data_IF_259434542646
#
_entry.id   IF_259434542646
#
_cell.length_a   1.000
_cell.length_b   1.000
_cell.length_c   1.000
_cell.angle_alpha   90.00
_cell.angle_beta   90.00
_cell.angle_gamma   90.00
#
_symmetry.space_group_name_H-M   'P 1'
#
loop_
_entity.id
_entity.type
_entity.pdbx_description
1 polymer ?
#
# COMPACT_ATOMS: atom_id res chain seq x y z
N UNK A 1 21.64 -9.79 27.92
CA UNK A 1 20.09 -10.10 27.32
C UNK A 1 18.75 -9.25 27.65
N UNK A 2 19.24 -8.76 26.40
CA UNK A 2 18.39 -7.02 26.31
C UNK A 2 17.27 -7.79 25.62
N UNK A 3 15.98 -7.75 26.27
CA UNK A 3 14.30 -7.72 26.44
C UNK A 3 13.86 -6.97 25.48
N UNK A 4 14.31 -7.44 24.23
CA UNK A 4 12.97 -6.38 23.32
C UNK A 4 11.75 -6.46 23.56
N UNK A 5 11.51 -5.98 24.19
CA UNK A 5 10.00 -4.95 24.08
C UNK A 5 9.30 -5.71 22.82
N UNK A 6 8.01 -6.12 22.86
CA UNK A 6 7.21 -6.21 22.00
C UNK A 6 6.56 -5.06 21.37
N UNK A 7 7.36 -4.35 20.20
CA UNK A 7 6.96 -2.99 20.03
C UNK A 7 5.14 -3.11 20.22
N UNK A 8 4.19 -2.41 20.67
CA UNK A 8 3.12 -2.46 21.30
C UNK A 8 2.40 -1.09 19.81
N UNK A 9 1.59 -2.05 19.09
CA UNK A 9 0.82 -1.12 17.78
C UNK A 9 0.69 -0.24 19.05
N UNK A 10 0.32 1.29 18.06
CA UNK A 10 0.20 2.35 19.04
C UNK A 10 -0.65 3.32 18.23
N UNK A 11 -1.87 4.40 18.24
CA UNK A 11 -2.49 5.32 17.86
C UNK A 11 -1.48 6.17 17.91
N UNK A 12 -0.69 7.39 16.61
CA UNK A 12 0.18 8.52 16.69
C UNK A 12 -0.31 9.31 16.24
N UNK A 13 0.14 10.98 16.56
CA UNK A 13 0.02 12.16 15.94
C UNK A 13 0.66 12.11 15.11
N UNK A 14 -0.24 12.93 13.73
CA UNK A 14 0.54 13.68 12.43
C UNK A 14 1.87 13.97 12.94
N UNK A 15 2.05 14.50 13.88
CA UNK A 15 3.20 15.04 14.12
C UNK A 15 4.45 13.94 14.30
N UNK A 16 4.44 12.85 15.18
CA UNK A 16 5.10 11.56 14.93
C UNK A 16 5.89 11.20 13.75
N UNK A 17 5.55 11.17 12.51
CA UNK A 17 5.83 10.96 11.26
C UNK A 17 6.97 11.63 10.75
N UNK A 18 7.49 13.20 11.60
CA UNK A 18 8.90 13.62 11.06
C UNK A 18 9.91 12.94 12.05
N UNK A 19 9.66 11.79 12.75
CA UNK A 19 10.73 11.02 13.66
C UNK A 19 10.46 10.07 13.17
N UNK A 20 10.02 9.20 12.35
CA UNK A 20 9.83 7.65 11.54
C UNK A 20 10.83 7.50 11.07
N UNK A 21 11.51 6.50 11.52
CA UNK A 21 13.10 6.17 10.88
C UNK A 21 12.88 4.27 10.74
N UNK A 22 13.40 4.13 9.67
CA UNK A 22 13.27 2.37 8.99
C UNK A 22 14.08 1.90 7.40
N UNK A 23 14.48 0.99 7.58
CA UNK A 23 15.07 0.28 6.08
C UNK A 23 14.08 0.59 5.20
N UNK A 24 12.95 -0.03 5.64
CA UNK A 24 11.59 -0.02 4.64
C UNK A 24 10.48 0.38 5.29
N UNK A 25 10.22 1.99 4.68
CA UNK A 25 8.49 2.55 5.48
C UNK A 25 7.47 2.40 4.87
N UNK A 26 6.33 1.32 4.86
CA UNK A 26 5.02 1.19 4.67
C UNK A 26 4.03 2.38 5.16
N UNK A 27 3.28 3.49 3.93
CA UNK A 27 2.22 4.21 4.45
C UNK A 27 1.48 3.96 3.89
N UNK A 28 0.43 3.63 4.38
CA UNK A 28 -1.08 3.19 4.29
C UNK A 28 -1.89 4.56 4.02
N UNK A 29 -2.89 3.99 3.10
CA UNK A 29 -4.08 5.23 2.92
C UNK A 29 -5.42 4.60 2.55
N UNK A 30 -6.43 5.56 2.75
CA UNK A 30 -7.29 5.46 2.01
C UNK A 30 -7.62 6.47 1.30
N UNK A 31 -7.83 5.82 -0.49
CA UNK A 31 -7.00 6.53 -1.93
C UNK A 31 -7.99 7.68 -2.03
N UNK A 32 -9.12 7.82 -1.21
CA UNK A 32 -9.82 9.25 -1.77
C UNK A 32 -9.76 10.21 -0.49
N UNK A 33 -9.11 9.95 0.75
CA UNK A 33 -8.84 11.22 1.63
C UNK A 33 -7.29 11.70 1.61
N UNK A 34 -7.45 12.99 1.11
CA UNK A 34 -6.78 14.41 0.93
C UNK A 34 -5.72 14.14 2.25
N UNK A 35 -6.02 13.89 3.62
CA UNK A 35 -5.03 14.49 4.54
C UNK A 35 -4.02 13.05 5.08
N UNK A 36 -4.61 12.06 4.49
CA UNK A 36 -3.82 10.29 4.42
C UNK A 36 -2.36 10.77 3.25
N UNK A 37 -2.49 11.77 2.32
CA UNK A 37 -1.66 11.78 1.30
C UNK A 37 -1.03 13.10 2.08
N UNK A 38 -1.19 14.38 2.20
CA UNK A 38 -0.84 15.09 3.65
C UNK A 38 0.26 14.31 4.56
N UNK A 39 -0.28 13.51 5.08
CA UNK A 39 0.72 12.74 6.07
C UNK A 39 2.09 12.37 5.53
N UNK A 40 1.21 11.19 3.99
CA UNK A 40 2.61 10.87 3.55
C UNK A 40 3.53 11.71 2.68
N UNK A 41 3.04 12.55 2.75
CA UNK A 41 4.19 14.01 2.18
C UNK A 41 4.97 13.91 3.29
N UNK A 42 4.48 14.36 4.73
CA UNK A 42 4.96 14.84 5.52
C UNK A 42 6.21 13.87 5.78
N UNK A 43 5.71 12.66 5.79
CA UNK A 43 6.50 11.26 6.05
C UNK A 43 8.17 11.22 4.86
N UNK A 44 7.30 11.73 4.00
CA UNK A 44 8.23 11.23 2.52
C UNK A 44 8.78 13.00 3.17
N UNK A 45 8.86 13.52 3.43
CA UNK A 45 9.67 15.05 3.36
C UNK A 45 10.89 14.95 5.06
N UNK A 46 10.36 13.98 5.55
CA UNK A 46 10.92 13.91 7.29
C UNK A 46 12.19 12.85 6.77
N UNK A 47 11.62 11.32 6.16
CA UNK A 47 12.53 10.30 5.77
C UNK A 47 13.55 11.02 4.83
N UNK A 48 13.16 11.75 3.80
CA UNK A 48 14.20 11.78 3.01
C UNK A 48 14.62 10.37 2.23
N UNK A 49 13.64 9.65 1.60
CA UNK A 49 14.02 8.50 1.47
C UNK A 49 14.92 8.12 0.24
N UNK A 50 15.61 7.26 -0.40
CA UNK A 50 16.30 6.96 -1.48
C UNK A 50 15.70 6.34 -2.36
N UNK A 51 14.23 5.67 -1.98
CA UNK A 51 13.58 5.56 -3.10
C UNK A 51 12.49 5.50 -2.72
N UNK A 52 11.11 6.24 -3.35
CA UNK A 52 9.34 5.81 -3.22
C UNK A 52 9.08 4.76 -4.47
N UNK A 53 7.98 3.76 -3.47
CA UNK A 53 7.51 2.95 -4.43
C UNK A 53 6.19 3.29 -4.41
N UNK A 54 5.19 3.32 -6.00
CA UNK A 54 3.95 3.66 -5.94
C UNK A 54 3.29 2.52 -6.10
N UNK A 55 2.15 2.30 -5.42
CA UNK A 55 1.37 1.46 -6.36
C UNK A 55 0.19 2.08 -7.02
N UNK A 56 0.36 2.79 -7.32
CA UNK A 56 -0.41 3.91 -7.85
C UNK A 56 0.06 3.95 -9.70
N UNK A 57 1.39 3.73 -9.32
CA UNK A 57 2.08 3.78 -10.88
C UNK A 57 2.68 2.37 -11.32
N UNK A 58 2.81 2.41 -12.34
CA UNK A 58 3.49 1.53 -12.92
C UNK A 58 4.93 1.53 -13.27
N UNK A 59 6.14 0.55 -13.62
CA UNK A 59 6.98 0.76 -13.83
C UNK A 59 7.49 2.11 -14.97
N UNK A 60 5.93 1.98 -16.20
CA UNK A 60 6.59 2.65 -17.49
C UNK A 60 6.48 4.26 -17.34
N UNK A 61 5.08 4.35 -15.95
CA UNK A 61 4.44 5.58 -15.49
C UNK A 61 5.90 6.10 -14.56
N UNK A 62 6.20 5.35 -13.73
CA UNK A 62 7.60 5.77 -12.79
C UNK A 62 8.47 6.69 -13.44
N UNK A 63 8.94 5.72 -14.83
CA UNK A 63 9.90 6.04 -15.87
C UNK A 63 9.89 7.44 -16.73
N UNK A 64 8.82 7.61 -16.42
CA UNK A 64 8.73 8.82 -17.25
C UNK A 64 8.35 10.62 -16.21
N UNK A 65 8.94 10.31 -14.78
CA UNK A 65 9.09 11.24 -14.27
C UNK A 65 10.50 11.42 -14.08
N UNK A 66 10.39 12.73 -14.69
CA UNK A 66 11.54 13.76 -14.49
C UNK A 66 11.57 15.04 -12.94
N UNK A 67 12.54 15.55 -12.65
CA UNK A 67 12.83 16.77 -11.69
C UNK A 67 12.13 17.73 -12.34
N UNK A 68 11.54 17.87 -13.78
CA UNK A 68 10.90 18.82 -14.66
C UNK A 68 9.67 18.63 -14.09
N UNK A 69 9.12 17.94 -14.42
CA UNK A 69 7.62 17.00 -14.31
C UNK A 69 6.96 17.73 -12.87
N UNK A 70 8.10 17.21 -11.52
CA UNK A 70 7.66 17.23 -10.79
C UNK A 70 7.06 18.79 -9.82
N UNK A 71 8.07 19.63 -10.55
CA UNK A 71 7.48 21.16 -10.61
C UNK A 71 6.22 21.71 -11.30
N UNK A 72 5.76 20.54 -11.86
CA UNK A 72 4.15 21.31 -12.72
C UNK A 72 3.44 20.25 -12.32
N UNK A 73 2.22 20.49 -11.89
CA UNK A 73 1.30 19.41 -11.55
C UNK A 73 0.58 18.80 -12.57
N UNK A 74 -0.07 20.16 -13.65
CA UNK A 74 -0.73 19.43 -14.44
C UNK A 74 0.00 18.67 -15.92
N UNK A 75 1.28 18.91 -15.78
CA UNK A 75 2.43 18.29 -16.81
C UNK A 75 2.39 16.75 -16.47
N UNK A 76 2.74 16.41 -14.87
CA UNK A 76 3.00 15.24 -14.44
C UNK A 76 1.86 14.48 -14.40
N UNK A 77 0.20 15.11 -14.05
CA UNK A 77 -0.55 14.54 -13.74
C UNK A 77 -0.96 13.59 -15.73
N UNK A 78 -0.90 15.09 -16.82
CA UNK A 78 -1.18 14.61 -17.94
C UNK A 78 0.32 13.33 -18.85
N UNK A 79 1.38 13.32 -18.00
CA UNK A 79 2.41 12.41 -17.97
C UNK A 79 2.28 11.14 -17.95
N UNK A 80 1.31 11.29 -16.42
CA UNK A 80 0.94 9.77 -15.97
C UNK A 80 -0.01 9.03 -16.70
N UNK A 81 -0.87 9.86 -17.04
CA UNK A 81 -2.31 9.70 -17.33
C UNK A 81 -3.09 9.02 -16.28
N UNK A 82 -3.50 9.94 -15.38
CA UNK A 82 -3.56 9.47 -13.68
C UNK A 82 -4.96 9.24 -13.93
N UNK A 83 -5.95 10.16 -15.10
CA UNK A 83 -7.04 10.13 -14.88
C UNK A 83 -7.68 8.51 -15.12
N UNK A 84 -6.97 7.91 -16.80
CA UNK A 84 -7.37 7.27 -17.02
C UNK A 84 -7.32 5.87 -16.40
N UNK A 85 -5.81 5.80 -15.49
CA UNK A 85 -5.63 4.88 -14.65
C UNK A 85 -7.02 4.91 -13.58
N UNK A 86 -7.88 5.67 -13.29
CA UNK A 86 -9.04 5.63 -12.19
C UNK A 86 -8.64 5.82 -11.03
N UNK A 87 -7.61 6.47 -10.78
CA UNK A 87 -7.27 6.88 -9.14
C UNK A 87 -8.23 8.23 -9.00
N UNK A 88 -8.51 8.55 -7.89
CA UNK A 88 -8.87 10.17 -7.00
C UNK A 88 -7.84 11.12 -7.64
N UNK A 89 -8.39 12.37 -7.49
CA UNK A 89 -7.92 13.67 -8.29
C UNK A 89 -6.38 13.62 -7.64
N UNK A 90 -5.39 13.82 -8.78
CA UNK A 90 -3.90 13.73 -8.79
C UNK A 90 -4.04 14.78 -8.16
N UNK A 91 -4.83 16.09 -7.41
CA UNK A 91 -4.11 16.86 -7.00
C UNK A 91 -4.14 16.70 -5.51
N UNK A 92 -4.85 15.71 -5.11
CA UNK A 92 -4.49 14.93 -3.57
C UNK A 92 -3.03 14.23 -3.40
N UNK A 93 -2.76 13.79 -4.70
CA UNK A 93 -0.98 12.95 -4.99
C UNK A 93 -0.38 13.72 -4.59
N UNK A 94 -0.54 14.87 -5.38
CA UNK A 94 0.49 15.26 -6.16
C UNK A 94 1.69 16.13 -4.96
N UNK A 95 0.83 16.25 -3.41
CA UNK A 95 1.95 17.11 -2.56
C UNK A 95 3.24 15.60 -1.81
N UNK A 96 2.80 14.60 -2.09
CA UNK A 96 3.73 13.58 -2.03
C UNK A 96 4.76 13.55 -3.47
N UNK A 97 4.46 13.86 -4.47
CA UNK A 97 5.46 13.96 -5.43
C UNK A 97 6.33 15.20 -5.33
N UNK A 98 5.35 16.37 -4.61
CA UNK A 98 6.67 17.54 -4.59
C UNK A 98 7.38 17.12 -3.14
N UNK A 99 7.12 16.04 -2.56
CA UNK A 99 8.01 15.85 -1.17
C UNK A 99 9.21 15.28 -1.80
N UNK A 100 9.30 14.24 -2.77
CA UNK A 100 9.90 13.47 -3.04
C UNK A 100 11.73 13.73 -2.97
N UNK A 101 12.17 14.85 -3.18
CA UNK A 101 13.22 15.94 -2.92
C UNK A 101 14.26 14.55 -4.98
N UNK A 102 15.17 14.08 -3.91
CA UNK A 102 16.22 13.38 -4.96
C UNK A 102 16.06 11.37 -4.86
N UNK A 103 15.16 11.24 -4.27
CA UNK A 103 14.36 10.43 -4.15
C UNK A 103 14.42 9.28 -5.82
N UNK A 104 14.60 8.31 -6.11
CA UNK A 104 14.28 7.64 -7.39
C UNK A 104 12.88 7.12 -6.89
N UNK A 105 12.27 7.09 -8.02
CA UNK A 105 10.73 6.55 -8.13
C UNK A 105 10.58 5.06 -8.52
N UNK A 106 9.76 4.36 -8.15
CA UNK A 106 9.15 2.97 -8.58
C UNK A 106 7.68 2.92 -8.53
N UNK A 107 7.30 2.26 -9.89
CA UNK A 107 6.02 1.71 -9.90
C UNK A 107 6.46 0.14 -9.31
N UNK A 108 4.75 0.10 -8.66
CA UNK A 108 4.12 -0.90 -8.26
C UNK A 108 2.72 -1.52 -9.26
N UNK A 109 2.43 -0.85 -9.57
CA UNK A 109 1.32 -1.57 -10.14
C UNK A 109 1.61 -2.36 -11.71
N UNK A 110 0.65 -3.03 -11.27
CA UNK A 110 1.29 -4.36 -11.99
C UNK A 110 -0.01 -4.27 -13.68
N UNK A 111 -0.17 -4.80 -14.33
CA UNK A 111 -1.07 -4.89 -15.89
C UNK A 111 -2.73 -5.29 -15.42
N UNK A 112 -3.63 -4.89 -15.49
CA UNK A 112 -5.25 -5.62 -14.84
C UNK A 112 -5.28 -6.18 -15.71
N UNK A 113 -4.52 -7.15 -16.74
CA UNK A 113 -5.29 -8.21 -16.97
C UNK A 113 -4.17 -8.92 -16.24
N UNK A 114 -3.08 -8.97 -16.26
CA UNK A 114 -2.18 -10.03 -15.37
C UNK A 114 -3.08 -9.91 -13.72
N UNK A 115 -3.70 -9.07 -13.32
CA UNK A 115 -4.41 -9.13 -12.20
C UNK A 115 -5.57 -10.13 -12.07
N UNK A 116 -6.24 -9.89 -13.67
CA UNK A 116 -7.22 -10.57 -13.53
C UNK A 116 -6.93 -12.00 -13.92
N UNK A 117 -5.60 -12.46 -14.46
CA UNK A 117 -5.20 -14.08 -14.36
C UNK A 117 -5.42 -14.38 -13.14
N UNK A 118 -4.71 -13.83 -11.60
CA UNK A 118 -4.47 -14.04 -10.82
C UNK A 118 -5.58 -14.63 -9.84
N UNK A 119 -6.89 -14.27 -10.37
CA UNK A 119 -8.11 -15.15 -10.29
C UNK A 119 -8.35 -16.06 -10.66
N UNK A 120 -8.03 -16.59 -11.32
CA UNK A 120 -8.42 -17.93 -12.30
C UNK A 120 -7.32 -18.98 -12.69
N UNK A 121 -5.82 -18.25 -12.08
CA UNK A 121 -4.80 -19.12 -13.12
C UNK A 121 -4.05 -19.35 -11.10
N UNK A 122 -3.56 -20.14 -11.30
CA UNK A 122 -2.76 -20.35 -10.03
C UNK A 122 -1.57 -19.52 -10.25
N UNK A 123 -1.30 -19.14 -8.62
CA UNK A 123 -0.29 -17.61 -8.73
C UNK A 123 0.63 -18.26 -8.80
N UNK A 124 1.43 -19.19 -8.79
CA UNK A 124 2.91 -19.57 -8.99
C UNK A 124 3.07 -19.60 -10.69
N UNK A 125 1.99 -19.80 -11.67
CA UNK A 125 2.05 -19.53 -12.90
C UNK A 125 2.20 -17.89 -13.61
N UNK A 126 1.54 -17.40 -12.99
CA UNK A 126 1.11 -15.75 -12.98
C UNK A 126 2.37 -15.21 -12.48
N UNK A 127 2.73 -15.31 -11.54
CA UNK A 127 3.72 -14.53 -10.68
C UNK A 127 5.10 -15.21 -11.04
N UNK A 128 5.65 -16.18 -11.90
CA UNK A 128 6.93 -16.48 -11.90
C UNK A 128 7.74 -17.60 -11.25
N UNK A 129 9.06 -17.83 -11.54
CA UNK A 129 10.05 -19.01 -10.82
C UNK A 129 10.38 -18.08 -9.11
N UNK A 130 9.49 -16.80 -8.79
CA UNK A 130 9.56 -16.60 -7.35
C UNK A 130 8.55 -16.76 -6.45
N UNK A 131 7.43 -17.42 -7.29
CA UNK A 131 6.63 -17.42 -6.37
C UNK A 131 6.68 -17.52 -5.18
N UNK A 132 7.16 -19.35 -5.24
CA UNK A 132 7.49 -19.84 -3.65
C UNK A 132 8.15 -18.90 -2.56
N UNK A 133 9.29 -18.19 -3.18
CA UNK A 133 10.03 -17.16 -2.07
C UNK A 133 8.95 -15.96 -1.75
N UNK A 134 7.91 -15.60 -2.32
CA UNK A 134 6.93 -14.96 -1.59
C UNK A 134 5.63 -15.39 -1.18
N UNK A 135 5.78 -16.99 -0.92
CA UNK A 135 4.99 -17.65 -0.85
C UNK A 135 3.28 -17.99 -1.48
N UNK A 136 3.89 -17.76 -2.44
CA UNK A 136 2.09 -18.01 -3.65
C UNK A 136 2.12 -19.23 -3.45
N UNK A 137 3.33 -19.98 -3.40
CA UNK A 137 2.92 -22.11 -4.20
C UNK A 137 2.34 -22.94 -2.83
N UNK A 138 1.48 -21.63 -1.77
CA UNK A 138 1.20 -22.72 -0.98
C UNK A 138 -0.12 -21.68 -0.86
N UNK A 139 -1.55 -22.56 -0.45
CA UNK A 139 -2.80 -21.87 -0.33
C UNK A 139 -2.60 -21.13 1.19
N UNK A 140 -3.72 -20.64 1.67
CA UNK A 140 -4.07 -19.78 3.06
C UNK A 140 -4.51 -20.97 3.16
N UNK A 141 -4.30 -20.83 4.89
CA UNK A 141 -5.13 -21.86 5.60
C UNK A 141 -6.66 -21.73 5.64
N UNK A 142 -7.34 -22.84 5.72
CA UNK A 142 -8.96 -22.85 5.37
C UNK A 142 -9.78 -21.17 6.01
N UNK A 143 -9.58 -21.09 7.42
CA UNK A 143 -10.01 -20.25 8.76
C UNK A 143 -9.58 -18.58 8.04
N UNK A 144 -8.31 -18.20 6.88
CA UNK A 144 -7.61 -17.32 6.98
C UNK A 144 -8.25 -16.87 5.38
N UNK A 145 -8.74 -17.88 4.60
CA UNK A 145 -9.11 -17.73 3.12
C UNK A 145 -10.63 -17.54 3.51
N UNK A 146 -11.64 -18.17 4.70
CA UNK A 146 -12.63 -17.79 4.46
C UNK A 146 -13.11 -16.39 5.58
N UNK A 147 -11.94 -15.92 6.62
CA UNK A 147 -11.85 -14.31 6.31
C UNK A 147 -11.99 -13.60 5.66
N UNK A 148 -10.68 -13.54 4.84
CA UNK A 148 -10.15 -12.81 3.48
C UNK A 148 -11.33 -12.38 2.56
N UNK A 149 -12.24 -14.08 2.57
CA UNK A 149 -13.67 -13.79 1.57
C UNK A 149 -14.71 -13.04 1.80
N UNK A 150 -14.88 -13.05 3.26
CA UNK A 150 -15.58 -12.42 4.37
C UNK A 150 -15.68 -11.01 3.92
N UNK A 151 -14.29 -10.58 4.55
CA UNK A 151 -13.58 -9.05 4.12
C UNK A 151 -14.18 -8.48 2.67
N UNK A 152 -13.27 -9.12 1.89
CA UNK A 152 -13.99 -8.81 0.35
C UNK A 152 -14.82 -8.45 0.31
N UNK A 153 -16.57 -9.51 0.32
CA UNK A 153 -18.14 -9.64 0.34
C UNK A 153 -18.12 -8.18 1.07
N UNK A 154 -17.59 -7.67 2.20
CA UNK A 154 -18.12 -6.55 2.66
C UNK A 154 -17.52 -5.23 1.93
N UNK A 155 -16.43 -5.29 1.93
CA UNK A 155 -15.73 -4.76 1.26
C UNK A 155 -16.44 -4.23 -0.35
N UNK A 156 -16.68 -4.89 -0.59
CA UNK A 156 -17.73 -5.00 -1.83
C UNK A 156 -19.26 -4.53 -1.85
N UNK A 157 -19.65 -4.41 -0.72
CA UNK A 157 -21.22 -3.94 -0.28
C UNK A 157 -22.05 -5.67 -0.54
N UNK A 158 -21.29 -6.44 -0.11
CA UNK A 158 -21.90 -7.80 -0.38
C UNK A 158 -23.06 -7.82 -1.48
N UNK A 159 -22.32 -7.50 -2.85
CA UNK A 159 -22.54 -6.97 -3.71
C UNK A 159 -21.84 -8.57 -4.60
N UNK A 160 -20.78 -8.92 -4.56
CA UNK A 160 -20.41 -10.22 -5.39
C UNK A 160 -20.61 -11.17 -5.62
N UNK A 161 -20.76 -12.06 -6.60
CA UNK A 161 -21.13 -13.69 -6.68
C UNK A 161 -20.26 -14.13 -5.75
N UNK A 162 -20.52 -15.03 -4.85
CA UNK A 162 -19.82 -15.86 -3.75
C UNK A 162 -18.76 -16.65 -4.53
N UNK A 163 -18.51 -16.88 -5.79
CA UNK A 163 -17.22 -17.85 -6.91
C UNK A 163 -17.17 -16.94 -6.97
N UNK A 164 -16.59 -15.76 -7.26
CA UNK A 164 -15.95 -14.77 -7.42
C UNK A 164 -14.49 -14.67 -5.94
N UNK A 165 -15.01 -14.95 -4.80
CA UNK A 165 -14.17 -14.18 -3.69
C UNK A 165 -13.19 -14.40 -3.43
N UNK A 166 -12.76 -16.22 -3.86
CA UNK A 166 -11.73 -16.83 -3.85
C UNK A 166 -10.58 -15.95 -4.73
N UNK A 167 -11.12 -15.66 -6.18
CA UNK A 167 -10.33 -15.07 -6.91
C UNK A 167 -10.08 -13.41 -6.43
N UNK A 168 -10.88 -12.82 -5.97
CA UNK A 168 -10.09 -11.83 -5.24
C UNK A 168 -9.21 -11.53 -3.78
N UNK A 169 -9.13 -12.82 -3.26
CA UNK A 169 -8.30 -13.03 -2.33
C UNK A 169 -7.11 -13.16 -2.99
N UNK A 170 -7.28 -14.48 -4.10
CA UNK A 170 -5.85 -14.42 -5.02
C UNK A 170 -4.78 -13.29 -5.40
N UNK A 171 -6.29 -12.40 -6.21
CA UNK A 171 -5.76 -11.48 -6.98
C UNK A 171 -5.02 -10.16 -6.13
N UNK A 172 -5.95 -9.87 -4.56
CA UNK A 172 -4.80 -8.91 -3.68
C UNK A 172 -3.20 -9.33 -2.96
N UNK A 173 -3.61 -10.84 -3.00
CA UNK A 173 -1.85 -11.87 -2.85
C UNK A 173 -1.55 -11.82 -3.83
N UNK A 174 -1.22 -11.69 -4.81
CA UNK A 174 -0.36 -11.32 -6.18
C UNK A 174 -0.25 -9.96 -5.93
N UNK A 175 -1.00 -8.93 -5.68
CA UNK A 175 -0.64 -7.70 -5.36
C UNK A 175 0.57 -7.32 -4.39
N UNK A 176 -0.03 -7.83 -3.47
CA UNK A 176 0.80 -8.04 -1.84
C UNK A 176 2.45 -8.07 -2.59
N UNK A 177 2.70 -9.43 -3.11
CA UNK A 177 3.62 -9.57 -3.15
C UNK A 177 4.45 -8.97 -4.81
N UNK A 178 4.05 -8.64 -5.25
CA UNK A 178 4.34 -7.77 -6.49
C UNK A 178 4.66 -6.75 -5.95
N UNK A 179 4.14 -5.93 -4.82
CA UNK A 179 4.45 -4.69 -3.98
C UNK A 179 5.87 -5.07 -3.62
N UNK A 180 5.90 -5.99 -3.08
CA UNK A 180 7.04 -6.79 -2.04
C UNK A 180 8.22 -7.06 -2.66
N UNK A 181 8.04 -7.20 -4.01
CA UNK A 181 8.89 -7.31 -4.64
C UNK A 181 9.41 -6.45 -5.53
N UNK A 182 8.52 -5.54 -5.67
CA UNK A 182 9.39 -3.56 -6.48
C UNK A 182 10.15 -3.10 -4.71
N UNK A 183 9.20 -3.05 -4.06
CA UNK A 183 10.42 -2.46 -2.69
C UNK A 183 11.48 -3.10 -2.55
N UNK A 184 12.02 -4.63 -2.50
CA UNK A 184 13.10 -5.12 -2.33
C UNK A 184 13.91 -4.75 -3.52
N UNK A 185 13.31 -4.82 -4.77
CA UNK A 185 14.83 -4.22 -5.80
C UNK A 185 15.11 -2.79 -5.36
N UNK A 186 13.48 -1.59 -4.81
CA UNK A 186 14.38 -0.51 -4.76
C UNK A 186 15.51 -0.29 -3.24
N UNK A 187 15.37 -1.53 -2.47
CA UNK A 187 15.84 -0.98 -1.22
C UNK A 187 16.99 -1.87 -1.83
N UNK A 188 17.52 -2.60 -2.88
CA UNK A 188 18.96 -3.39 -3.08
C UNK A 188 19.39 -2.13 -4.07
N UNK A 189 18.76 -1.62 -4.49
CA UNK A 189 19.24 -0.71 -5.67
C UNK A 189 19.92 0.58 -4.86
N UNK A 190 19.11 0.35 -4.08
CA UNK A 190 19.43 2.31 -3.41
C UNK A 190 20.38 2.44 -1.75
N UNK A 191 19.82 0.84 -0.87
CA UNK A 191 20.41 0.84 0.16
C UNK A 191 19.59 1.54 0.67
N UNK A 192 18.24 1.88 0.74
CA UNK A 192 17.11 2.27 1.72
C UNK A 192 17.88 4.12 2.63
N UNK A 193 16.93 4.63 2.99
CA UNK A 193 15.49 4.24 2.82
C UNK A 193 14.20 4.10 1.96
N UNK A 194 13.48 3.48 1.95
CA UNK A 194 12.63 3.34 0.69
C UNK A 194 11.51 3.45 1.26
N UNK A 195 10.33 4.24 1.15
CA UNK A 195 8.75 4.67 1.12
C UNK A 195 7.86 3.51 0.20
N UNK A 196 7.25 3.13 0.39
CA UNK A 196 6.03 2.39 0.01
C UNK A 196 5.13 3.28 0.13
N UNK A 197 4.35 4.06 -0.29
CA UNK A 197 2.74 4.65 -0.98
C UNK A 197 1.85 3.62 -1.27
N UNK A 198 0.79 3.06 -0.64
CA UNK A 198 -0.39 1.76 -0.83
C UNK A 198 -1.28 2.31 0.03
N UNK A 199 -2.73 1.85 -0.27
CA UNK A 199 -3.61 1.33 0.14
C UNK A 199 -3.21 0.63 1.81
N UNK A 200 -3.95 1.21 2.77
CA UNK A 200 -3.98 0.48 3.94
C UNK A 200 -4.16 -1.23 4.11
N UNK A 201 -4.82 -1.82 3.18
CA UNK A 201 -4.99 -3.37 2.92
C UNK A 201 -3.41 -4.08 2.78
N UNK A 202 -2.91 -3.12 1.67
CA UNK A 202 -1.69 -3.65 1.22
C UNK A 202 -0.45 -3.01 2.71
N UNK A 203 -0.53 -2.57 3.55
CA UNK A 203 -0.15 -2.03 5.36
C UNK A 203 0.23 -2.85 5.74
N UNK A 204 -0.94 -3.99 6.02
CA UNK A 204 -1.12 -4.55 6.97
C UNK A 204 -0.32 -5.02 7.11
N UNK A 205 0.52 -5.60 8.43
CA UNK A 205 1.26 -6.15 9.28
C UNK A 205 1.15 -7.42 9.70
N UNK A 206 0.21 -8.12 9.16
CA UNK A 206 -0.43 -9.85 9.60
C UNK A 206 -0.39 -10.60 8.55
N UNK A 207 -0.31 -9.61 6.98
CA UNK A 207 -0.73 -10.47 5.93
C UNK A 207 -0.40 -10.04 4.61
N UNK A 208 -0.04 -8.63 4.59
CA UNK A 208 0.43 -8.09 3.74
C UNK A 208 1.55 -8.05 3.18
N UNK A 209 2.07 -6.65 2.58
CA UNK A 209 3.76 -6.21 2.23
C UNK A 209 4.66 -6.04 3.30
N UNK A 210 4.43 -5.30 4.35
CA UNK A 210 4.88 -5.60 5.72
C UNK A 210 5.62 -7.07 5.82
N UNK A 211 4.47 -8.11 6.21
CA UNK A 211 4.63 -9.47 6.47
C UNK A 211 5.65 -9.68 5.29
N UNK A 212 5.49 -9.84 4.33
CA UNK A 212 6.24 -10.47 3.53
C UNK A 212 7.43 -9.80 3.53
N UNK A 213 7.89 -8.54 3.76
CA UNK A 213 9.34 -7.78 3.20
C UNK A 213 9.88 -8.34 4.77
N UNK A 214 9.31 -8.59 6.02
CA UNK A 214 9.73 -9.47 7.45
C UNK A 214 10.55 -10.59 7.13
N UNK A 215 9.46 -11.45 6.51
CA UNK A 215 10.13 -12.83 6.16
C UNK A 215 11.42 -12.58 5.13
N UNK A 216 11.88 -12.30 4.24
CA UNK A 216 12.04 -11.83 3.10
C UNK A 216 13.60 -11.38 3.55
N UNK A 217 13.37 -10.09 4.33
CA UNK A 217 14.35 -9.19 4.84
C UNK A 217 14.47 -9.18 6.42
N UNK A 218 14.70 -9.86 7.08
CA UNK A 218 14.37 -10.62 8.37
C UNK A 218 15.88 -9.49 9.53
N UNK A 219 16.53 -8.62 8.26
CA UNK A 219 17.68 -8.11 9.01
C UNK A 219 16.95 -6.15 9.18
N UNK A 220 16.60 -6.10 7.98
CA UNK A 220 15.80 -4.89 8.04
C UNK A 220 15.11 -4.28 8.69
N UNK A 221 15.03 -3.09 8.94
CA UNK A 221 13.79 -2.40 9.56
C UNK A 221 12.83 -1.48 9.05
N UNK A 222 11.36 -2.26 9.21
CA UNK A 222 10.50 -2.78 8.12
C UNK A 222 9.42 -1.54 9.10
N UNK A 223 8.68 -0.69 8.95
CA UNK A 223 7.80 0.09 9.72
C UNK A 223 6.48 0.11 8.76
N UNK A 224 5.61 -0.40 9.35
CA UNK A 224 4.07 -0.06 8.69
C UNK A 224 3.68 1.11 9.62
N UNK A 225 2.74 1.91 8.76
CA UNK A 225 1.98 3.51 9.57
C UNK A 225 0.35 3.08 8.56
N UNK A 226 -0.32 2.92 9.34
CA UNK A 226 -1.69 2.65 8.90
C UNK A 226 -2.67 4.04 8.76
N UNK A 227 -3.37 4.45 8.08
CA UNK A 227 -4.37 5.55 8.07
C UNK A 227 -5.75 5.37 8.18
N UNK A 228 -6.56 5.12 9.23
CA UNK A 228 -7.76 5.35 9.54
C UNK A 228 -8.97 6.32 9.68
N UNK A 229 -9.97 5.97 9.12
CA UNK A 229 -10.84 7.13 8.93
C UNK A 229 -12.06 6.55 10.35
N UNK A 230 -12.31 7.78 11.34
CA UNK A 230 -13.30 7.21 12.35
C UNK A 230 -13.98 8.80 12.14
N UNK A 231 -15.06 8.59 12.80
CA UNK A 231 -15.92 9.40 13.12
C UNK A 231 -15.70 9.86 14.05
N UNK A 232 -15.65 11.48 14.57
CA UNK A 232 -15.13 12.31 15.82
C UNK A 232 -15.66 11.19 17.05
N UNK A 233 -16.66 10.84 17.39
CA UNK A 233 -17.49 10.33 18.36
C UNK A 233 -16.79 8.64 18.99
N UNK A 234 -16.41 8.14 17.53
CA UNK A 234 -15.95 7.02 17.14
C UNK A 234 -14.39 6.49 17.52
N UNK A 235 -13.90 5.78 18.79
CA UNK A 235 -12.66 5.48 19.01
C UNK A 235 -12.40 4.60 17.60
N UNK A 236 -10.89 4.58 17.17
CA UNK A 236 -10.76 3.74 16.53
C UNK A 236 -10.55 2.15 17.62
N UNK A 237 -10.89 0.74 16.73
CA UNK A 237 -10.06 -0.55 18.08
C UNK A 237 -8.88 -0.16 18.22
N UNK A 238 -8.49 -0.67 19.46
CA UNK A 238 -6.77 -0.45 19.35
C UNK A 238 -6.56 -1.74 18.53
N UNK A 239 -6.66 -2.84 18.55
CA UNK A 239 -6.05 -3.59 17.60
C UNK A 239 -6.32 -3.46 16.14
N UNK A 240 -5.00 -2.56 15.93
CA UNK A 240 -5.36 -2.53 14.29
C UNK A 240 -3.64 -3.00 13.60
N UNK A 241 -4.22 -3.68 12.60
CA UNK A 241 -2.74 -4.52 12.11
C UNK A 241 -1.64 -3.70 11.58
N UNK A 242 -1.18 -2.89 11.95
CA UNK A 242 -0.01 -1.63 11.80
C UNK A 242 0.77 -2.06 12.94
N UNK A 243 2.14 -1.44 12.41
CA UNK A 243 3.00 -1.45 13.81
C UNK A 243 2.86 -0.22 14.46
N UNK A 244 2.39 1.21 13.58
CA UNK A 244 1.75 2.33 14.48
C UNK A 244 0.53 2.77 13.30
N UNK A 245 -0.76 3.62 13.89
CA UNK A 245 -1.70 4.20 12.98
C UNK A 245 -2.03 5.31 13.27
N UNK A 246 -2.68 6.44 12.16
CA UNK A 246 -2.97 7.87 12.34
C UNK A 246 -4.80 7.95 12.45
N UNK A 247 -5.09 8.35 13.40
CA UNK A 247 -6.78 8.37 12.85
C UNK A 247 -6.95 9.72 12.24
N UNK A 248 -8.14 9.72 11.67
CA UNK A 248 -8.35 11.27 10.35
C UNK A 248 -9.89 10.97 10.83
N UNK A 249 -10.21 12.25 10.35
CA UNK A 249 -11.64 12.37 9.70
C UNK A 249 -12.05 11.63 8.54
N UNK A 250 -13.46 11.58 8.34
CA UNK A 250 -13.77 10.80 7.18
C UNK A 250 -13.98 11.68 5.81
N UNK A 251 -13.47 11.44 4.69
CA UNK A 251 -13.78 11.68 3.86
C UNK A 251 -15.55 11.88 2.97
N UNK A 252 -16.15 13.02 3.37
CA UNK A 252 -16.84 12.82 2.91
C UNK A 252 -17.23 12.31 1.54
N UNK A 253 -18.11 11.54 1.53
CA UNK A 253 -18.32 10.50 -0.11
C UNK A 253 -19.90 9.78 -0.04
N UNK A 254 -20.26 10.11 -1.58
CA UNK A 254 -21.42 9.09 -1.31
C UNK A 254 -21.27 7.87 -0.76
N UNK A 255 -22.50 6.95 -0.47
CA UNK A 255 -22.47 5.37 0.33
C UNK A 255 -21.89 4.72 -1.04
N UNK A 256 -21.07 4.48 -0.81
CA UNK A 256 -20.56 3.44 -2.16
C UNK A 256 -21.63 1.95 -2.65
N UNK A 257 -22.41 1.82 -1.35
CA UNK A 257 -22.99 0.82 -1.91
C UNK A 257 -24.77 1.14 -2.08
N UNK A 258 -24.74 2.51 -2.20
CA UNK A 258 -26.41 2.75 -3.23
C UNK A 258 -26.44 2.19 -4.73
N UNK A 259 -25.26 1.97 -5.15
CA UNK A 259 -25.28 1.80 -6.58
C UNK A 259 -25.97 0.07 -6.77
N UNK A 260 -25.61 -0.61 -5.28
CA UNK A 260 -26.04 -2.11 -5.43
C UNK A 260 -27.37 -2.04 -4.70
N UNK A 261 -28.36 -0.95 -4.21
CA UNK A 261 -29.63 -1.42 -3.74
C UNK A 261 -30.41 -1.27 -4.71
#
# INVERSE_FOLDING_TARGET
MTLISPAHAEEISADALDHITGDIVVLGEIHDNPTHHLNQARAVAAIKPKAVVFEMLSPEQAAKITPALLQDEKALDQALGWEQAGWPDFAIYYPIFKALGAARIYGAAEPRDVVRSAMTTPLPEVFGPDAARYGLDQPYPDALQKQLEAEAQEDHCNALPVKLLPGMVAAQRYRDAAFARTVQQAYKDTGGPVVLIAGSGHARTDRAVPALLRKLDPDAKIVSIGQIETAPDAPASPDQPFDDWIVTPPTPRDDPCAAFK
#
